data_IF_068835634761
#
_entry.id   IF_068835634761
#
_cell.length_a   1.000
_cell.length_b   1.000
_cell.length_c   1.000
_cell.angle_alpha   90.00
_cell.angle_beta   90.00
_cell.angle_gamma   90.00
#
_symmetry.space_group_name_H-M   'P 1'
#
loop_
_entity.id
_entity.type
_entity.pdbx_description
1 polymer ?
#
# COMPACT_ATOMS: atom_id res chain seq x y z
N UNK A 1 8.54 36.74 40.33
CA UNK A 1 8.15 34.96 40.34
C UNK A 1 9.15 34.46 38.80
N UNK A 2 9.74 33.39 38.98
CA UNK A 2 10.89 32.79 38.06
C UNK A 2 9.61 31.66 37.57
N UNK A 3 8.87 31.34 36.37
CA UNK A 3 8.31 30.47 36.05
C UNK A 3 9.69 29.39 35.46
N UNK A 4 10.14 28.04 36.13
CA UNK A 4 10.36 27.20 36.07
C UNK A 4 10.11 26.38 35.27
N UNK A 5 10.17 26.62 33.57
CA UNK A 5 9.64 25.54 32.75
C UNK A 5 10.34 24.13 32.75
N UNK A 6 10.15 23.64 33.85
CA UNK A 6 10.29 22.10 33.39
C UNK A 6 10.16 20.93 32.17
N UNK A 7 10.96 21.29 31.20
CA UNK A 7 10.74 20.23 30.12
C UNK A 7 11.31 18.75 30.74
N UNK A 8 10.00 17.64 30.86
CA UNK A 8 10.18 16.41 30.99
C UNK A 8 10.43 15.48 29.85
N UNK A 9 11.52 14.95 29.68
CA UNK A 9 11.94 14.77 28.42
C UNK A 9 10.55 13.41 28.18
N UNK A 10 10.73 13.53 27.12
CA UNK A 10 9.75 12.37 26.48
C UNK A 10 10.42 11.26 26.80
N UNK A 11 9.58 10.11 27.66
CA UNK A 11 10.17 8.69 28.31
C UNK A 11 10.00 8.01 27.04
N UNK A 12 10.06 6.71 27.20
CA UNK A 12 10.15 5.55 25.97
C UNK A 12 9.14 5.84 24.55
N UNK A 13 8.75 6.83 24.61
CA UNK A 13 7.83 7.41 23.31
C UNK A 13 8.71 7.17 21.98
N UNK A 14 7.90 6.44 20.95
CA UNK A 14 8.74 6.33 19.73
C UNK A 14 7.54 6.91 18.68
N UNK A 15 8.25 7.87 17.88
CA UNK A 15 7.49 8.63 16.76
C UNK A 15 7.52 7.68 15.79
N UNK A 16 6.60 7.96 14.56
CA UNK A 16 7.27 7.16 12.94
C UNK A 16 5.78 8.58 11.95
N UNK A 17 6.62 8.37 11.15
CA UNK A 17 5.90 9.11 10.07
C UNK A 17 5.49 8.37 8.89
N UNK A 18 4.31 7.76 8.53
CA UNK A 18 3.40 6.64 8.05
C UNK A 18 2.59 7.36 6.81
N UNK A 19 2.76 6.98 5.71
CA UNK A 19 1.34 7.66 4.93
C UNK A 19 0.74 6.45 4.41
N UNK A 20 -0.49 6.87 4.72
CA UNK A 20 -1.76 5.73 4.61
C UNK A 20 -2.17 5.82 3.05
N UNK A 21 -2.65 5.23 2.85
CA UNK A 21 -4.11 4.91 1.59
C UNK A 21 -5.46 4.53 1.98
N UNK A 22 -6.30 5.54 1.72
CA UNK A 22 -7.79 5.54 2.44
C UNK A 22 -8.80 5.13 1.25
N UNK A 23 -9.52 4.65 1.11
CA UNK A 23 -10.08 4.32 0.01
C UNK A 23 -11.45 4.72 0.30
N UNK A 24 -12.69 5.62 -0.29
CA UNK A 24 -13.66 5.63 -0.11
C UNK A 24 -14.69 4.69 -1.00
N UNK A 25 -15.56 3.80 -0.53
CA UNK A 25 -15.58 2.57 -1.42
C UNK A 25 -17.50 2.79 -1.74
N UNK A 26 -17.94 2.05 -2.57
CA UNK A 26 -19.40 1.61 -2.37
C UNK A 26 -19.25 0.62 -1.12
N UNK A 27 -20.24 0.89 -0.43
CA UNK A 27 -21.18 -0.13 0.79
C UNK A 27 -20.88 -1.32 0.84
N UNK A 28 -21.32 -2.14 -0.79
CA UNK A 28 -21.22 -3.56 -1.63
C UNK A 28 -19.81 -3.51 -1.77
N UNK A 29 -18.61 -4.60 -1.26
CA UNK A 29 -17.31 -5.00 -1.97
C UNK A 29 -17.74 -5.76 -3.24
N UNK A 30 -16.92 -5.73 -4.58
CA UNK A 30 -16.38 -6.11 -5.54
C UNK A 30 -16.12 -7.81 -4.71
N UNK A 31 -16.51 -8.71 -5.58
CA UNK A 31 -15.76 -10.32 -5.35
C UNK A 31 -14.34 -10.13 -5.18
N UNK A 32 -13.39 -11.43 -5.04
CA UNK A 32 -12.06 -11.99 -5.67
C UNK A 32 -11.97 -11.42 -7.21
N UNK A 33 -11.08 -11.07 -7.69
CA UNK A 33 -10.94 -11.42 -8.84
C UNK A 33 -8.93 -11.48 -9.44
N UNK A 34 -9.15 -12.24 -10.68
CA UNK A 34 -7.87 -11.36 -11.39
C UNK A 34 -7.69 -10.36 -11.78
N UNK A 35 -6.30 -9.41 -11.82
CA UNK A 35 -6.02 -8.40 -12.17
C UNK A 35 -5.36 -8.33 -12.73
N UNK A 36 -5.06 -7.27 -14.56
CA UNK A 36 -3.96 -7.71 -14.72
C UNK A 36 -3.70 -5.70 -15.41
N UNK A 37 -2.44 -5.28 -14.55
CA UNK A 37 -1.69 -3.99 -15.19
C UNK A 37 -1.37 -3.67 -16.34
N UNK A 38 -2.29 -2.81 -16.92
CA UNK A 38 -1.80 -2.31 -18.59
C UNK A 38 -0.82 -1.71 -18.76
N UNK A 39 -0.39 -0.90 -17.81
CA UNK A 39 0.55 0.21 -17.94
C UNK A 39 -0.01 1.56 -17.74
N UNK A 40 0.44 3.04 -18.32
CA UNK A 40 -0.24 3.99 -18.76
C UNK A 40 0.24 4.68 -17.33
N UNK A 41 0.37 4.63 -16.70
CA UNK A 41 0.23 5.39 -15.60
C UNK A 41 1.80 6.31 -15.33
N UNK A 42 2.18 7.34 -15.58
CA UNK A 42 2.99 8.03 -15.82
C UNK A 42 3.91 7.94 -14.85
N UNK A 43 5.00 7.46 -14.91
CA UNK A 43 6.43 6.92 -14.60
C UNK A 43 6.32 5.79 -14.21
N UNK A 44 5.58 4.90 -14.51
CA UNK A 44 4.75 3.99 -13.36
C UNK A 44 4.76 2.75 -14.43
N UNK A 45 4.95 3.08 -16.05
CA UNK A 45 4.32 2.41 -17.07
C UNK A 45 4.28 0.60 -17.21
N UNK A 46 5.69 0.13 -16.79
CA UNK A 46 5.75 -0.76 -16.86
C UNK A 46 5.43 -1.88 -15.11
N UNK A 47 5.50 -0.94 -14.23
CA UNK A 47 5.61 -1.71 -12.90
C UNK A 47 5.07 -0.58 -12.12
N UNK A 48 3.91 -0.76 -11.40
CA UNK A 48 3.11 0.08 -10.21
C UNK A 48 3.22 -0.75 -8.72
N UNK A 49 4.08 0.20 -8.26
CA UNK A 49 4.30 0.00 -6.37
C UNK A 49 2.61 0.80 -5.72
N UNK A 50 2.02 -0.28 -5.65
CA UNK A 50 0.45 -0.08 -4.90
C UNK A 50 0.67 0.25 -3.56
N UNK A 51 1.56 -0.22 -2.87
CA UNK A 51 2.10 -0.13 -1.60
C UNK A 51 3.21 -0.78 -1.53
N UNK A 52 3.86 -0.65 0.34
CA UNK A 52 5.04 -1.68 0.24
C UNK A 52 4.97 -2.65 0.37
N UNK A 53 3.82 -3.42 0.24
CA UNK A 53 3.42 -4.77 0.36
C UNK A 53 2.95 -5.63 -1.59
N UNK A 54 2.71 -4.29 -1.87
CA UNK A 54 1.78 -5.13 -3.59
C UNK A 54 2.72 -4.22 -4.71
N UNK A 55 3.10 -4.30 -5.14
CA UNK A 55 3.55 -4.04 -6.62
C UNK A 55 3.06 -5.22 -7.61
N UNK A 56 2.20 -4.54 -8.74
CA UNK A 56 1.92 -4.62 -10.44
C UNK A 56 2.87 -4.88 -11.10
N UNK A 57 3.36 -5.74 -11.95
CA UNK A 57 4.00 -5.37 -13.29
C UNK A 57 2.93 -5.69 -14.46
N UNK A 58 3.24 -4.73 -15.21
CA UNK A 58 2.61 -4.84 -16.70
C UNK A 58 2.18 -6.25 -17.50
N UNK A 59 1.50 -6.62 -17.63
CA UNK A 59 1.01 -7.84 -18.19
C UNK A 59 0.91 -8.90 -17.47
N UNK A 60 1.11 -8.80 -16.22
CA UNK A 60 1.29 -10.06 -15.12
C UNK A 60 -0.27 -10.30 -14.64
N UNK A 61 -0.79 -11.16 -14.75
CA UNK A 61 -2.23 -12.01 -14.24
C UNK A 61 -1.87 -12.26 -13.11
N UNK A 62 -2.69 -11.30 -11.72
CA UNK A 62 -2.35 -11.30 -10.37
C UNK A 62 -3.89 -11.59 -9.92
N UNK A 63 -4.18 -12.98 -8.55
CA UNK A 63 -5.27 -12.99 -8.09
C UNK A 63 -5.31 -11.61 -6.75
N UNK A 64 -6.19 -11.13 -6.69
CA UNK A 64 -6.44 -9.96 -5.63
C UNK A 64 -7.58 -10.32 -4.89
N UNK A 65 -8.03 -10.37 -3.61
CA UNK A 65 -9.04 -9.88 -2.47
C UNK A 65 -9.87 -9.31 -3.12
N UNK A 66 -11.22 -9.24 -2.30
CA UNK A 66 -12.51 -8.31 -3.02
C UNK A 66 -12.28 -6.94 -2.54
N UNK A 67 -11.45 -6.40 -1.51
CA UNK A 67 -11.29 -5.26 -0.98
C UNK A 67 -10.17 -4.75 -2.06
N UNK A 68 -9.08 -5.25 -2.14
CA UNK A 68 -8.33 -4.59 -3.02
C UNK A 68 -9.12 -4.86 -4.78
N UNK A 69 -9.83 -5.71 -5.59
CA UNK A 69 -10.86 -5.78 -6.50
C UNK A 69 -11.81 -4.52 -6.39
N UNK A 70 -12.09 -4.02 -5.14
CA UNK A 70 -13.18 -3.15 -5.32
C UNK A 70 -12.00 -1.84 -5.18
N UNK A 71 -10.91 -1.65 -4.51
CA UNK A 71 -10.18 -0.45 -4.77
C UNK A 71 -9.71 -0.13 -6.66
N UNK A 72 -9.39 -0.80 -7.41
CA UNK A 72 -8.92 -0.98 -8.61
C UNK A 72 -9.93 -0.58 -9.37
N UNK A 73 -11.37 -1.50 -9.21
CA UNK A 73 -12.50 -1.17 -9.49
C UNK A 73 -13.06 0.23 -9.65
N UNK A 74 -13.27 0.50 -8.42
CA UNK A 74 -13.98 1.48 -8.10
C UNK A 74 -13.46 2.85 -7.92
N UNK A 75 -11.92 3.25 -8.08
CA UNK A 75 -10.97 4.13 -8.34
C UNK A 75 -11.04 4.49 -9.30
N UNK A 76 -9.71 5.61 -9.27
CA UNK A 76 -8.81 6.46 -10.55
C UNK A 76 -8.33 5.32 -11.09
N UNK A 77 -7.69 4.33 -10.46
CA UNK A 77 -7.30 2.75 -11.31
C UNK A 77 -7.84 2.02 -12.11
N UNK A 78 -9.12 2.04 -12.06
CA UNK A 78 -9.87 1.34 -12.72
C UNK A 78 -9.02 1.49 -14.87
N UNK A 79 -9.30 2.34 -14.83
CA UNK A 79 -8.55 2.52 -16.44
C UNK A 79 -7.20 1.75 -16.55
N UNK A 80 -6.65 1.35 -15.77
CA UNK A 80 -4.96 0.93 -16.04
C UNK A 80 -5.11 -0.45 -15.33
N UNK A 81 -5.99 -1.10 -15.15
CA UNK A 81 -6.25 -2.36 -14.83
C UNK A 81 -7.34 -2.82 -15.33
N UNK A 82 -7.23 -4.21 -16.02
CA UNK A 82 -8.24 -5.25 -16.28
C UNK A 82 -8.26 -6.34 -15.60
N UNK A 83 -9.79 -6.26 -15.38
CA UNK A 83 -10.55 -6.48 -13.80
C UNK A 83 -11.23 -8.50 -14.56
N UNK A 84 -11.27 -9.64 -13.96
CA UNK A 84 -11.84 -10.72 -14.61
C UNK A 84 -12.08 -11.26 -13.05
N UNK A 85 -13.55 -11.26 -12.89
CA UNK A 85 -14.29 -12.15 -11.84
C UNK A 85 -14.52 -13.12 -11.79
N UNK A 86 -13.85 -14.06 -10.55
CA UNK A 86 -13.77 -15.57 -10.78
C UNK A 86 -12.83 -16.26 -10.79
N UNK A 87 -12.03 -15.79 -11.72
CA UNK A 87 -10.43 -16.99 -12.21
C UNK A 87 -9.58 -16.58 -11.36
N UNK A 88 -8.84 -18.07 -10.48
CA UNK A 88 -7.80 -17.39 -9.97
C UNK A 88 -6.50 -17.50 -10.39
N UNK A 89 -6.22 -16.23 -11.38
CA UNK A 89 -4.70 -16.57 -11.99
C UNK A 89 -3.37 -16.07 -11.21
N UNK A 90 -2.27 -16.29 -11.21
CA UNK A 90 -1.06 -16.02 -11.34
C UNK A 90 -1.19 -15.96 -9.80
N UNK A 91 0.01 -15.48 -9.32
CA UNK A 91 -0.07 -15.42 -7.73
C UNK A 91 -0.94 -14.30 -7.25
N UNK A 92 -1.16 -15.13 -5.97
CA UNK A 92 -1.67 -14.09 -5.08
C UNK A 92 -1.47 -12.69 -4.52
N UNK A 93 -1.80 -11.79 -4.66
CA UNK A 93 -1.47 -10.08 -4.06
C UNK A 93 -2.29 -9.99 -2.98
N UNK A 94 -2.09 -10.02 -1.96
CA UNK A 94 -2.64 -9.61 -0.57
C UNK A 94 -2.19 -8.62 0.12
N UNK A 95 -2.56 -7.34 0.53
CA UNK A 95 -1.90 -6.49 1.45
C UNK A 95 -1.90 -7.55 2.78
N UNK A 96 -0.59 -8.08 3.31
CA UNK A 96 0.12 -8.69 4.45
C UNK A 96 -0.35 -7.03 5.41
N UNK A 97 -1.49 -6.54 6.12
CA UNK A 97 -1.61 -5.63 6.73
C UNK A 97 -0.52 -5.58 7.90
N UNK A 98 0.47 -6.05 7.65
CA UNK A 98 1.04 -6.63 8.95
C UNK A 98 2.72 -6.54 9.11
N UNK A 99 3.15 -5.18 9.05
CA UNK A 99 3.86 -5.06 10.13
C UNK A 99 3.83 -3.35 10.51
N UNK A 100 4.01 -3.54 12.49
CA UNK A 100 3.97 -2.65 12.53
C UNK A 100 4.86 -1.36 12.28
N UNK A 101 4.57 0.12 12.30
CA UNK A 101 5.15 0.76 11.67
C UNK A 101 6.65 1.51 11.87
N UNK A 102 6.59 1.00 13.75
CA UNK A 102 8.06 1.31 14.03
C UNK A 102 9.02 -0.36 13.84
N UNK A 103 8.65 -1.31 13.50
CA UNK A 103 9.43 -2.72 12.92
C UNK A 103 9.94 -1.96 11.84
N UNK A 104 9.04 -1.79 10.73
CA UNK A 104 8.97 -1.20 9.27
C UNK A 104 10.17 0.33 9.50
N UNK A 105 9.89 0.85 10.28
CA UNK A 105 11.09 2.19 10.11
C UNK A 105 12.45 1.60 10.93
N UNK A 106 12.36 0.75 11.99
CA UNK A 106 13.36 0.25 11.97
C UNK A 106 14.56 -0.86 11.34
N UNK A 107 13.88 -1.28 10.34
CA UNK A 107 14.40 -1.64 9.24
C UNK A 107 15.21 -0.69 8.38
N UNK A 108 14.87 0.31 8.12
CA UNK A 108 15.85 1.61 7.44
C UNK A 108 16.63 2.13 7.51
N UNK A 109 17.03 1.90 9.18
CA UNK A 109 17.92 3.06 9.66
C UNK A 109 19.32 2.09 9.63
N UNK A 110 19.15 0.89 9.22
CA UNK A 110 21.08 -0.12 9.22
C UNK A 110 21.39 0.62 7.11
N UNK A 111 20.97 1.64 6.71
CA UNK A 111 21.44 1.97 5.47
C UNK A 111 22.23 3.08 5.75
N UNK A 112 23.25 2.58 6.02
CA UNK A 112 24.33 4.01 5.85
C UNK A 112 24.11 5.01 5.32
N UNK A 113 23.92 6.24 6.07
CA UNK A 113 23.78 7.60 5.16
C UNK A 113 24.53 7.97 4.41
N UNK A 114 24.65 8.01 3.23
CA UNK A 114 26.10 8.50 2.24
C UNK A 114 26.16 10.06 2.79
N UNK A 115 27.01 10.56 4.26
CA UNK A 115 27.52 11.90 3.38
C UNK A 115 28.47 11.90 2.28
#
# INVERSE_FOLDING_TARGET
MSFLYIFLPPGDSKFVSVTYRLFKLPAKPCEPATVTYNGGIEGFEEEFSFDHGIVFKKGEECHVKAGLASILTHSRYNKYFTVCPGEEKGPGKCSKLEKDPFEYCSQRGNKKGCC
#
